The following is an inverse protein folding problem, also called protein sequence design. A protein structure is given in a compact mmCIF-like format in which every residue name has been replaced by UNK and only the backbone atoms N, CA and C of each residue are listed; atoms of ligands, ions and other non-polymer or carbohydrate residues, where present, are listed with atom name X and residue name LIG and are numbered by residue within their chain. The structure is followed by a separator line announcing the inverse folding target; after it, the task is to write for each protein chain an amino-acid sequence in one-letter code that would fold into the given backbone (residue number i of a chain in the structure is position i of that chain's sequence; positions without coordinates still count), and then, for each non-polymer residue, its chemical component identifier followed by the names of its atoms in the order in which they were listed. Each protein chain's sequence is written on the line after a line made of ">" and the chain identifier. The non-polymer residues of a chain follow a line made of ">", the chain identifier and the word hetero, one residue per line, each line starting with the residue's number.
data_IF_785231417939
#
_entry.id   IF_785231417939
#
_cell.length_a   1.000
_cell.length_b   1.000
_cell.length_c   1.000
_cell.angle_alpha   90.00
_cell.angle_beta   90.00
_cell.angle_gamma   90.00
#
_symmetry.space_group_name_H-M   'P 1'
#
loop_
_entity.id
_entity.type
_entity.pdbx_description
1 polymer ?
#
# COMPACT_ATOMS: atom_id res chain seq x y z
N UNK A 1 -64.64 0.92 27.62
CA UNK A 1 -63.93 2.03 27.07
C UNK A 1 -62.65 0.54 26.72
N UNK A 2 -62.13 0.18 25.25
CA UNK A 2 -60.75 -0.85 25.31
C UNK A 2 -59.91 0.39 25.15
N UNK A 3 -58.92 0.67 25.89
CA UNK A 3 -57.49 1.03 25.61
C UNK A 3 -56.47 0.70 24.48
N UNK A 4 -56.23 0.43 23.57
CA UNK A 4 -55.15 -0.61 22.30
C UNK A 4 -53.95 0.26 22.83
N UNK A 5 -53.03 -0.46 23.57
CA UNK A 5 -52.01 -0.09 23.25
C UNK A 5 -51.12 -0.29 22.45
N UNK A 6 -50.99 0.31 21.30
CA UNK A 6 -49.98 0.08 19.72
C UNK A 6 -48.62 0.11 20.24
N UNK A 7 -47.63 -0.88 20.32
CA UNK A 7 -46.37 -1.16 20.63
C UNK A 7 -46.05 -0.86 19.20
N UNK A 8 -45.16 0.36 18.96
CA UNK A 8 -44.09 0.18 17.99
C UNK A 8 -43.36 -0.48 18.13
N UNK A 9 -43.16 -1.61 17.13
CA UNK A 9 -41.88 -2.29 17.17
C UNK A 9 -41.19 -1.40 15.86
N UNK A 10 -39.59 -0.56 16.72
CA UNK A 10 -39.06 0.29 16.16
C UNK A 10 -38.27 -0.94 15.50
N UNK A 11 -38.09 -1.68 14.36
CA UNK A 11 -37.06 -2.32 13.26
C UNK A 11 -36.14 -1.63 12.91
N UNK A 12 -35.16 -1.59 13.92
CA UNK A 12 -33.74 -0.98 13.80
C UNK A 12 -33.40 -2.40 12.84
N UNK A 13 -32.71 -1.80 11.68
CA UNK A 13 -32.36 -2.60 10.55
C UNK A 13 -30.73 -2.25 11.08
N UNK A 14 -30.14 -3.43 11.27
CA UNK A 14 -28.64 -3.62 11.63
C UNK A 14 -28.38 -3.57 9.84
N UNK A 15 -27.97 -2.41 9.65
CA UNK A 15 -26.92 -2.38 8.48
C UNK A 15 -25.37 -2.78 8.73
N UNK A 16 -25.11 -4.12 8.76
CA UNK A 16 -23.99 -4.58 8.47
C UNK A 16 -23.34 -4.14 7.53
N UNK A 17 -22.69 -2.97 8.35
CA UNK A 17 -21.79 -2.09 7.55
C UNK A 17 -20.20 -3.00 7.01
N UNK A 18 -20.59 -3.60 6.08
CA UNK A 18 -19.28 -4.37 5.05
C UNK A 18 -18.06 -3.46 5.19
N UNK A 19 -17.59 -3.53 6.25
CA UNK A 19 -15.94 -2.57 6.24
C UNK A 19 -15.18 -2.66 4.49
N UNK A 20 -14.54 -1.34 4.54
CA UNK A 20 -13.75 -1.21 3.67
C UNK A 20 -12.46 -1.95 4.07
N UNK A 21 -12.30 -3.14 2.81
CA UNK A 21 -11.08 -3.60 3.16
C UNK A 21 -10.32 -3.58 2.10
N UNK A 22 -8.89 -3.21 1.92
CA UNK A 22 -7.78 -2.85 0.55
C UNK A 22 -6.97 -3.90 1.24
N UNK A 23 -6.14 -4.67 0.40
CA UNK A 23 -4.97 -5.29 0.94
C UNK A 23 -3.62 -5.16 -0.39
N UNK A 24 -2.54 -5.02 -0.05
CA UNK A 24 -1.66 -5.43 -0.70
C UNK A 24 -1.13 -6.82 -0.34
N UNK A 25 -1.07 -7.11 -2.00
CA UNK A 25 -0.24 -8.68 -1.54
C UNK A 25 1.21 -9.29 -1.52
N UNK A 26 1.14 -9.54 -0.31
CA UNK A 26 2.48 -9.87 0.55
C UNK A 26 2.09 -9.16 1.78
N UNK A 27 1.64 -8.11 1.58
CA UNK A 27 1.39 -7.20 2.99
C UNK A 27 0.74 -7.49 3.79
N UNK A 28 -0.70 -7.64 3.32
CA UNK A 28 -1.65 -7.44 3.81
C UNK A 28 -2.95 -6.36 3.70
N UNK A 29 -3.62 -6.80 5.23
CA UNK A 29 -4.76 -5.54 5.02
C UNK A 29 -3.77 -4.47 5.43
N UNK A 30 -4.51 -3.05 4.74
CA UNK A 30 -4.05 -1.48 4.86
C UNK A 30 -4.96 -1.51 6.00
N UNK A 31 -4.64 -1.38 7.32
CA UNK A 31 -5.61 -0.99 8.18
C UNK A 31 -5.85 0.44 8.65
N UNK A 32 -6.63 1.21 9.12
CA UNK A 32 -7.46 2.29 9.35
C UNK A 32 -6.26 3.16 9.78
N UNK A 33 -4.88 3.63 10.16
CA UNK A 33 -3.98 4.14 10.35
C UNK A 33 -2.93 4.37 8.76
N UNK A 34 -3.35 3.55 7.83
CA UNK A 34 -2.83 3.50 6.90
C UNK A 34 -1.04 2.64 6.97
N UNK A 35 -1.30 2.58 5.44
CA UNK A 35 0.35 1.80 5.06
C UNK A 35 1.24 2.33 4.42
N UNK A 36 2.45 2.24 5.49
CA UNK A 36 4.09 2.72 4.61
C UNK A 36 4.53 1.22 3.72
N UNK A 37 4.78 1.34 2.19
CA UNK A 37 5.83 0.74 1.63
C UNK A 37 6.88 1.36 0.96
N UNK A 38 8.25 0.34 0.85
CA UNK A 38 9.18 0.86 0.11
C UNK A 38 9.39 0.06 -0.65
N UNK A 39 9.19 0.49 -1.73
CA UNK A 39 9.25 -0.24 -3.32
C UNK A 39 11.08 -0.23 -3.91
N UNK A 40 11.60 -1.34 -3.91
CA UNK A 40 12.94 -1.11 -3.88
C UNK A 40 13.12 -1.77 -5.78
N UNK A 41 12.32 -2.73 -5.99
CA UNK A 41 12.75 -4.25 -7.08
C UNK A 41 11.10 -3.62 -8.20
N UNK A 42 11.64 -3.63 -9.66
CA UNK A 42 10.95 -3.99 -10.60
C UNK A 42 11.54 -4.96 -11.55
N UNK A 43 10.36 -4.71 -13.07
CA UNK A 43 11.44 -5.41 -14.10
C UNK A 43 11.54 -4.61 -15.29
N UNK A 44 12.19 -4.82 -16.11
CA UNK A 44 12.86 -3.64 -17.31
C UNK A 44 12.54 -4.78 -18.20
N UNK A 45 11.31 -4.54 -19.01
CA UNK A 45 11.11 -4.56 -20.22
C UNK A 45 12.24 -4.92 -21.40
N UNK A 46 12.08 -6.33 -21.65
CA UNK A 46 13.44 -6.34 -22.62
C UNK A 46 13.13 -5.68 -24.02
N UNK A 47 11.65 -5.26 -24.72
CA UNK A 47 11.39 -5.06 -25.68
C UNK A 47 12.12 -3.23 -25.91
N UNK A 48 11.87 -2.50 -24.77
CA UNK A 48 11.23 -1.43 -24.72
C UNK A 48 11.91 -0.27 -23.51
N UNK A 49 12.78 -1.15 -23.33
CA UNK A 49 13.89 -1.11 -22.07
C UNK A 49 13.52 0.07 -21.32
N UNK A 50 11.80 0.01 -20.77
CA UNK A 50 11.29 0.54 -19.58
C UNK A 50 11.52 -0.16 -18.30
N UNK A 51 11.48 0.18 -17.61
CA UNK A 51 12.03 0.04 -15.34
C UNK A 51 10.71 0.06 -15.22
N UNK A 52 10.02 -0.74 -14.66
CA UNK A 52 8.86 -1.08 -13.71
C UNK A 52 8.39 -1.26 -12.80
N UNK A 53 7.88 -0.68 -11.48
CA UNK A 53 7.94 -1.36 -10.76
C UNK A 53 6.20 -1.34 -10.27
N UNK A 54 5.94 -2.68 -9.41
CA UNK A 54 4.61 -3.15 -9.90
C UNK A 54 4.12 -2.92 -7.87
N UNK A 55 2.85 -3.08 -8.38
CA UNK A 55 1.85 -3.16 -7.09
C UNK A 55 0.70 -4.29 -7.12
N UNK A 56 0.41 -5.02 -6.54
CA UNK A 56 -0.90 -5.65 -6.53
C UNK A 56 -1.93 -6.08 -5.51
N UNK A 57 -3.11 -5.60 -5.35
CA UNK A 57 -4.21 -6.22 -4.29
C UNK A 57 -5.22 -6.13 -4.81
N UNK A 58 -6.27 -5.90 -3.38
CA UNK A 58 -7.72 -6.22 -3.42
C UNK A 58 -8.35 -5.57 -2.85
N UNK A 59 -9.66 -5.07 -3.34
CA UNK A 59 -10.26 -4.40 -2.48
C UNK A 59 -11.50 -5.02 -2.70
N UNK A 60 -12.59 -5.18 -1.11
CA UNK A 60 -13.67 -5.39 -0.72
C UNK A 60 -14.55 -4.23 -0.22
N UNK A 61 -15.48 -4.03 -1.25
CA UNK A 61 -16.28 -2.97 -0.06
C UNK A 61 -17.96 -3.39 -0.91
N UNK A 62 -18.83 -3.04 0.41
CA UNK A 62 -20.40 -3.23 -0.43
C UNK A 62 -21.08 -2.22 -1.07
N UNK A 63 -20.19 -1.39 -1.35
CA UNK A 63 -20.28 0.39 -2.25
C UNK A 63 -20.15 0.02 -3.62
N UNK A 64 -20.98 0.53 -4.43
CA UNK A 64 -20.81 0.78 -5.81
C UNK A 64 -20.05 1.10 -6.92
N UNK A 65 -19.30 2.00 -5.85
CA UNK A 65 -18.12 2.97 -6.33
C UNK A 65 -17.37 3.39 -4.98
N UNK A 66 -15.80 3.04 -5.26
CA UNK A 66 -14.98 3.89 -4.46
C UNK A 66 -14.29 4.98 -5.10
N UNK A 67 -13.37 6.02 -4.64
CA UNK A 67 -13.04 7.03 -4.86
C UNK A 67 -11.69 6.70 -4.61
N UNK A 68 -10.46 6.98 -5.32
CA UNK A 68 -8.95 6.85 -4.97
C UNK A 68 -8.27 8.52 -5.15
N UNK A 69 -7.81 9.04 -4.41
CA UNK A 69 -7.09 10.27 -4.27
C UNK A 69 -5.88 9.94 -4.51
N UNK A 70 -5.08 10.09 -5.37
CA UNK A 70 -3.39 10.00 -5.84
C UNK A 70 -3.41 10.94 -5.57
N UNK A 71 -1.85 11.00 -4.62
CA UNK A 71 -0.83 12.15 -4.25
C UNK A 71 0.01 11.97 -4.90
N UNK A 72 0.81 12.86 -5.40
CA UNK A 72 2.29 12.70 -5.72
C UNK A 72 3.35 13.43 -5.39
N UNK A 73 4.65 13.22 -4.88
CA UNK A 73 5.51 13.95 -4.41
C UNK A 73 5.84 15.04 -5.90
N UNK A 74 5.67 14.85 -6.85
CA UNK A 74 6.40 15.55 -7.75
C UNK A 74 5.07 15.37 -9.21
N UNK A 75 4.70 16.14 -9.87
CA UNK A 75 4.52 16.20 -11.39
C UNK A 75 5.20 15.46 -12.21
N UNK A 76 4.11 14.95 -13.16
CA UNK A 76 4.83 13.83 -14.27
C UNK A 76 5.39 12.91 -14.21
N UNK A 77 5.10 11.93 -12.72
CA UNK A 77 4.93 10.85 -12.48
C UNK A 77 4.56 10.39 -13.27
N UNK A 78 5.48 9.38 -13.99
CA UNK A 78 4.78 8.18 -15.08
C UNK A 78 4.29 6.54 -13.74
N UNK A 79 3.23 7.13 -13.12
CA UNK A 79 2.50 6.48 -12.81
C UNK A 79 0.77 5.97 -13.22
N UNK A 80 0.83 4.57 -12.86
CA UNK A 80 -0.99 4.14 -13.31
C UNK A 80 -1.20 3.56 -12.24
N UNK A 81 -2.75 3.61 -12.02
CA UNK A 81 -3.26 2.79 -11.04
C UNK A 81 -4.69 2.63 -11.95
N UNK A 82 -4.82 1.08 -11.69
CA UNK A 82 -6.31 0.43 -12.43
C UNK A 82 -7.13 0.08 -11.49
N UNK A 83 -8.01 -0.06 -11.16
CA UNK A 83 -9.13 -1.10 -10.74
C UNK A 83 -10.23 -1.68 -11.17
N UNK A 84 -10.10 -2.88 -11.59
CA UNK A 84 -10.79 -3.79 -12.28
C UNK A 84 -10.17 -3.62 -13.39
N UNK A 85 -11.18 -2.99 -14.27
CA UNK A 85 -10.94 -3.06 -15.96
C UNK A 85 -10.33 -1.72 -16.24
N UNK A 86 -10.59 -0.67 -15.21
CA UNK A 86 -10.40 0.78 -15.49
C UNK A 86 -9.08 1.17 -15.13
N UNK A 87 -8.39 2.20 -15.70
CA UNK A 87 -7.36 2.71 -15.89
C UNK A 87 -7.48 4.06 -15.43
N UNK A 88 -6.09 4.90 -14.82
CA UNK A 88 -6.16 6.23 -14.53
C UNK A 88 -5.14 6.40 -15.75
N UNK A 89 -5.76 7.16 -17.18
CA UNK A 89 -4.90 7.64 -17.85
C UNK A 89 -4.17 8.87 -17.76
N UNK A 90 -2.96 8.94 -17.33
CA UNK A 90 -2.36 9.58 -17.82
C UNK A 90 -2.13 10.59 -17.01
N UNK A 91 -3.18 11.69 -16.74
CA UNK A 91 -2.95 12.76 -15.93
C UNK A 91 -2.00 13.30 -14.58
N UNK A 92 -0.61 13.47 -14.95
CA UNK A 92 0.44 14.05 -14.12
C UNK A 92 0.38 15.27 -13.45
N UNK A 93 -0.78 15.17 -12.94
CA UNK A 93 -0.89 16.45 -11.67
C UNK A 93 -0.54 15.71 -10.51
N UNK A 94 -0.26 16.74 -9.35
CA UNK A 94 0.11 16.55 -8.30
C UNK A 94 -0.89 15.90 -7.51
N UNK A 95 -2.38 16.46 -7.65
CA UNK A 95 -3.31 15.66 -7.16
C UNK A 95 -4.10 15.26 -7.96
N UNK A 96 -4.68 13.49 -7.95
CA UNK A 96 -6.10 13.13 -8.99
C UNK A 96 -7.14 12.49 -8.30
N UNK A 97 -8.31 12.54 -8.63
CA UNK A 97 -9.52 12.20 -8.10
C UNK A 97 -10.20 11.09 -8.78
N UNK A 98 -10.11 9.77 -8.84
CA UNK A 98 -10.73 9.27 -9.28
C UNK A 98 -12.05 8.04 -9.08
N UNK A 99 -12.99 7.77 -9.84
CA UNK A 99 -14.07 7.29 -8.99
C UNK A 99 -14.00 5.97 -10.02
N UNK A 100 -14.47 4.78 -9.26
CA UNK A 100 -14.40 3.12 -9.93
C UNK A 100 -15.28 2.85 -9.68
N UNK A 101 -16.03 2.16 -10.79
CA UNK A 101 -17.50 1.39 -10.03
C UNK A 101 -16.53 -0.44 -10.01
N UNK A 102 -17.11 -0.67 -8.75
CA UNK A 102 -16.81 -1.82 -8.09
C UNK A 102 -17.88 -2.82 -7.87
N UNK A 103 -17.46 -4.01 -7.90
CA UNK A 103 -18.78 -4.71 -7.38
C UNK A 103 -18.16 -6.26 -6.55
N UNK A 104 -18.12 -5.98 -5.36
CA UNK A 104 -17.55 -6.54 -3.91
C UNK A 104 -15.98 -6.87 -4.33
N UNK A 105 -15.50 -8.05 -4.11
CA UNK A 105 -13.49 -8.12 -4.51
C UNK A 105 -13.38 -7.67 -6.08
N UNK A 106 -12.35 -6.31 -6.17
CA UNK A 106 -11.70 -6.25 -6.97
C UNK A 106 -10.83 -6.30 -6.71
N UNK A 107 -9.94 -6.60 -7.96
CA UNK A 107 -8.40 -6.86 -7.99
C UNK A 107 -8.30 -4.99 -8.01
N UNK A 108 -6.65 -4.44 -7.72
CA UNK A 108 -6.42 -2.90 -8.20
C UNK A 108 -4.59 -3.38 -8.85
N UNK A 109 -3.79 -2.79 -9.28
CA UNK A 109 -2.84 -2.51 -9.51
C UNK A 109 -2.41 -1.05 -9.33
N UNK A 110 -0.98 -1.31 -9.34
CA UNK A 110 0.11 -0.02 -9.54
C UNK A 110 1.21 0.21 -10.32
N UNK A 111 1.17 0.67 -11.19
CA UNK A 111 2.40 0.39 -12.03
C UNK A 111 2.97 2.29 -12.42
N UNK A 112 3.99 1.85 -11.54
CA UNK A 112 5.21 3.12 -11.52
C UNK A 112 6.17 3.01 -12.75
N UNK A 113 6.86 3.61 -13.83
CA UNK A 113 8.10 3.89 -14.33
C UNK A 113 8.73 4.78 -14.20
N UNK A 114 9.72 4.37 -13.35
CA UNK A 114 10.85 5.66 -12.13
C UNK A 114 11.81 6.02 -13.76
N UNK A 115 12.38 7.20 -13.13
CA UNK A 115 13.40 7.36 -13.61
C UNK A 115 14.61 6.89 -12.56
N UNK A 116 15.99 6.69 -13.32
CA UNK A 116 17.33 5.99 -12.76
C UNK A 116 17.73 7.38 -11.66
N UNK A 117 17.97 7.23 -10.15
CA UNK A 117 18.44 7.63 -9.41
C UNK A 117 16.57 8.72 -8.67
N UNK A 118 15.74 8.07 -9.04
CA UNK A 118 14.24 8.83 -7.99
C UNK A 118 14.28 8.39 -6.98
N UNK A 119 13.38 9.43 -6.17
CA UNK A 119 13.34 8.71 -4.86
C UNK A 119 12.13 9.37 -4.86
N UNK A 120 10.73 8.54 -4.94
CA UNK A 120 9.49 9.79 -5.07
C UNK A 120 8.40 8.70 -4.02
N UNK A 121 7.44 9.26 -3.32
CA UNK A 121 6.36 8.92 -2.54
C UNK A 121 5.20 9.01 -3.67
N UNK A 122 4.33 8.14 -4.03
CA UNK A 122 3.12 8.36 -3.66
C UNK A 122 1.79 7.81 -2.90
N UNK A 123 0.81 8.67 -2.45
CA UNK A 123 -0.06 8.32 -1.38
C UNK A 123 -1.48 8.07 -2.43
N UNK A 124 -1.75 6.70 -1.84
CA UNK A 124 -3.71 6.61 -2.31
C UNK A 124 -4.22 6.35 -1.36
N UNK A 125 -5.39 7.28 -1.43
CA UNK A 125 -6.08 7.56 -0.35
C UNK A 125 -7.50 6.42 -0.97
N UNK A 126 -7.78 4.96 -0.85
CA UNK A 126 -9.32 4.84 -0.93
C UNK A 126 -10.50 4.72 -0.29
N UNK A 127 -11.29 5.53 -1.05
CA UNK A 127 -12.63 5.89 -0.24
C UNK A 127 -13.67 5.20 -0.73
N UNK A 128 -14.69 4.89 -0.01
CA UNK A 128 -16.05 4.05 -0.38
C UNK A 128 -17.23 5.00 0.30
N UNK A 129 -17.04 6.24 0.80
CA UNK A 129 -18.00 6.95 1.38
C UNK A 129 -18.40 6.87 2.70
N UNK A 130 -17.88 5.60 3.47
CA UNK A 130 -18.33 5.12 5.06
C UNK A 130 -16.78 5.37 5.77
N UNK A 131 -16.17 4.39 5.05
CA UNK A 131 -14.32 4.61 5.45
C UNK A 131 -13.55 4.66 4.33
N UNK A 132 -12.41 4.81 4.53
CA UNK A 132 -11.09 5.05 3.99
C UNK A 132 -9.67 4.55 4.50
N UNK A 133 -8.94 4.00 3.33
CA UNK A 133 -7.53 3.37 4.05
C UNK A 133 -6.67 4.15 3.31
N UNK A 134 -5.23 4.50 3.88
CA UNK A 134 -4.65 5.27 2.99
C UNK A 134 -3.18 4.23 2.56
N UNK A 135 -2.66 4.24 1.70
CA UNK A 135 -1.41 3.86 1.05
C UNK A 135 -0.24 4.42 0.65
N UNK A 136 0.65 4.34 1.56
CA UNK A 136 1.84 5.69 1.04
C UNK A 136 3.05 4.64 0.89
N UNK A 137 3.37 5.03 -1.46
CA UNK A 137 4.64 4.08 -1.37
C UNK A 137 5.89 4.88 -1.74
N UNK A 138 6.88 4.61 -1.13
CA UNK A 138 8.23 5.32 -1.65
C UNK A 138 8.54 4.26 -2.66
N UNK A 139 9.06 4.90 -4.03
CA UNK A 139 9.21 4.09 -4.55
C UNK A 139 10.73 4.70 -5.14
N UNK A 140 11.76 3.93 -5.04
CA UNK A 140 13.53 4.64 -4.77
C UNK A 140 14.10 3.36 -5.83
N UNK A 141 14.44 4.39 -7.29
CA UNK A 141 15.38 3.47 -8.23
C UNK A 141 16.79 3.43 -8.72
N UNK A 142 17.46 3.10 -8.15
CA UNK A 142 18.89 3.54 -7.99
C UNK A 142 19.99 2.79 -9.05
N UNK A 143 20.63 3.30 -8.95
CA UNK A 143 21.79 2.59 -10.34
C UNK A 143 22.41 0.93 -9.54
N UNK A 144 22.75 1.00 -8.15
CA UNK A 144 23.42 0.02 -7.45
C UNK A 144 22.92 -0.84 -6.97
N UNK A 145 21.72 -1.24 -7.65
CA UNK A 145 20.29 -2.45 -7.05
C UNK A 145 20.37 -2.77 -5.31
N UNK A 146 20.82 -1.67 -4.63
CA UNK A 146 20.45 -1.19 -3.57
C UNK A 146 19.98 -0.58 -3.12
N UNK A 147 18.66 -0.11 -2.34
CA UNK A 147 18.49 1.38 -2.00
C UNK A 147 19.87 1.42 -1.02
N UNK A 148 20.49 2.25 -0.44
CA UNK A 148 21.01 3.15 0.52
C UNK A 148 19.74 3.37 1.44
N UNK A 149 19.25 2.50 1.92
CA UNK A 149 19.05 2.41 2.98
C UNK A 149 19.67 3.25 3.96
N UNK A 150 19.37 4.62 4.41
CA UNK A 150 19.88 5.01 5.67
C UNK A 150 19.08 4.18 6.90
N UNK A 151 19.78 3.30 6.99
CA UNK A 151 19.32 2.16 8.06
C UNK A 151 19.30 3.65 9.30
N UNK A 152 18.69 3.97 9.77
CA UNK A 152 18.96 4.42 11.48
C UNK A 152 20.23 3.50 11.78
N UNK A 153 21.24 4.37 12.60
CA UNK A 153 22.46 3.43 12.09
C UNK A 153 22.31 2.54 13.61
N UNK A 154 21.48 1.18 13.56
CA UNK A 154 21.49 0.36 14.56
C UNK A 154 23.05 0.01 14.17
N UNK A 155 23.73 0.10 15.59
CA UNK A 155 25.41 -0.10 15.64
C UNK A 155 25.30 -1.92 15.58
N UNK A 156 24.34 -2.39 14.62
CA UNK A 156 24.54 -3.60 14.27
C UNK A 156 25.88 -4.36 13.25
N UNK A 157 27.15 -4.68 13.85
CA UNK A 157 28.65 -5.37 13.71
C UNK A 157 27.99 -6.98 13.59
N UNK A 158 29.00 -7.42 12.52
CA UNK A 158 28.92 -8.62 12.18
C UNK A 158 30.31 -8.90 13.29
N UNK A 159 30.21 -9.96 14.32
CA UNK A 159 31.57 -10.36 15.09
C UNK A 159 32.00 -12.06 14.41
N UNK A 160 32.68 -12.18 14.76
CA UNK A 160 33.18 -13.16 14.47
C UNK A 160 33.61 -13.77 15.68
N UNK A 161 33.13 -14.93 16.77
CA UNK A 161 33.12 -15.35 18.33
C UNK A 161 33.30 -17.08 18.16
N UNK A 162 34.19 -17.23 18.69
CA UNK A 162 34.13 -18.93 18.61
C UNK A 162 34.16 -19.51 17.42
N UNK A 163 34.40 -18.95 16.19
CA UNK A 163 34.21 -19.75 14.98
C UNK A 163 32.78 -19.42 14.08
N UNK A 164 32.15 -18.88 15.53
CA UNK A 164 30.41 -18.85 14.95
C UNK A 164 30.67 -17.19 14.80
N UNK A 165 29.58 -16.78 13.42
CA UNK A 165 29.32 -15.28 12.79
C UNK A 165 27.86 -15.15 13.58
N UNK A 166 28.34 -13.71 14.63
CA UNK A 166 27.43 -13.49 15.32
C UNK A 166 26.97 -11.82 14.47
N UNK A 167 25.58 -11.15 14.81
CA UNK A 167 25.11 -10.05 14.99
C UNK A 167 25.25 -9.10 16.20
N UNK A 168 26.15 -8.29 16.29
CA UNK A 168 25.77 -7.58 18.01
C UNK A 168 24.89 -6.31 17.41
N UNK A 169 23.88 -5.90 18.06
CA UNK A 169 23.05 -5.02 18.07
C UNK A 169 23.13 -4.25 18.97
N UNK A 170 23.37 -2.83 19.75
CA UNK A 170 23.92 -2.32 20.69
C UNK A 170 24.05 -3.33 21.44
N UNK A 171 23.49 -3.54 22.82
CA UNK A 171 23.83 -4.67 24.01
C UNK A 171 23.84 -5.84 23.65
N UNK A 172 22.96 -6.72 22.53
CA UNK A 172 22.64 -7.96 22.20
C UNK A 172 23.66 -8.50 21.13
N UNK A 173 23.64 -9.83 21.41
CA UNK A 173 23.98 -10.60 20.83
C UNK A 173 23.24 -11.86 19.93
N UNK A 174 22.97 -11.79 18.39
CA UNK A 174 22.29 -13.01 18.25
C UNK A 174 23.14 -13.70 17.07
N UNK A 175 22.40 -15.13 16.83
CA UNK A 175 22.94 -15.75 16.00
C UNK A 175 22.54 -15.36 14.83
N UNK A 176 23.08 -15.93 13.18
CA UNK A 176 22.62 -15.78 12.29
C UNK A 176 20.98 -16.07 11.91
N UNK A 177 20.50 -17.01 12.82
CA UNK A 177 19.13 -17.48 12.60
C UNK A 177 18.29 -16.12 13.48
N UNK A 178 19.37 -14.71 14.08
CA UNK A 178 18.02 -13.70 14.88
C UNK A 178 17.90 -14.42 16.45
N UNK A 179 18.06 -15.26 17.07
CA UNK A 179 18.00 -15.96 18.17
C UNK A 179 18.95 -14.99 19.08
N UNK A 180 18.55 -14.36 19.81
CA UNK A 180 19.24 -13.99 21.51
C UNK A 180 20.05 -14.83 21.91
N UNK A 181 21.49 -14.31 22.40
CA UNK A 181 22.38 -15.45 22.95
C UNK A 181 22.42 -15.07 24.41
#
# INVERSE_FOLDING_TARGET
>A
MKRFLGILLALTTIQSANALIVSVKGEGDIPEGGMDLLVTEGEENPLTGIYTMELEGNLLTSAAQITVTISRSATGMADEFCCGSNCTAGNKEAEEIKTFNVNGMTKWYLHYSPALGSDETIRYLFDDGAESRELRVRYVYSAEGTPNVESEKTDARKILRNGQVLIRSGKNEYNITGKIL
#
